data_IF_391970725067
#
_entry.id   IF_391970725067
#
_cell.length_a   1.000
_cell.length_b   1.000
_cell.length_c   1.000
_cell.angle_alpha   90.00
_cell.angle_beta   90.00
_cell.angle_gamma   90.00
#
_symmetry.space_group_name_H-M   'P 1'
#
loop_
_entity.id
_entity.type
_entity.pdbx_description
1 polymer ?
#
# COMPACT_ATOMS: atom_id res chain seq x y z
N UNK A 1 -0.32 -16.65 -20.30
CA UNK A 1 -0.74 -15.09 -20.30
C UNK A 1 -1.94 -14.82 -19.84
N UNK A 2 -3.35 -15.57 -19.60
CA UNK A 2 -4.40 -15.37 -19.41
C UNK A 2 -4.38 -15.84 -17.75
N UNK A 3 -3.75 -16.26 -16.95
CA UNK A 3 -3.41 -16.47 -15.50
C UNK A 3 -2.78 -15.72 -14.82
N UNK A 4 -1.66 -15.00 -15.53
CA UNK A 4 -0.79 -13.86 -14.94
C UNK A 4 -1.84 -12.59 -14.88
N UNK A 5 -2.89 -11.71 -16.08
CA UNK A 5 -3.80 -10.83 -16.13
C UNK A 5 -4.62 -11.37 -14.41
N UNK A 6 -5.00 -12.51 -14.42
CA UNK A 6 -6.24 -12.32 -12.86
C UNK A 6 -5.45 -12.35 -12.09
N UNK A 7 -4.09 -13.05 -11.60
CA UNK A 7 -3.60 -12.73 -10.85
C UNK A 7 -2.98 -11.39 -10.36
N UNK A 8 -2.45 -10.22 -11.57
CA UNK A 8 -2.18 -8.83 -11.12
C UNK A 8 -3.51 -8.13 -11.11
N UNK A 9 -4.73 -8.63 -11.93
CA UNK A 9 -6.05 -8.13 -11.08
C UNK A 9 -6.15 -8.05 -9.77
N UNK A 10 -6.06 -9.59 -9.47
CA UNK A 10 -6.46 -9.94 -8.21
C UNK A 10 -5.66 -8.64 -6.95
N UNK A 11 -4.10 -8.46 -7.61
CA UNK A 11 -3.54 -8.03 -6.50
C UNK A 11 -3.47 -6.16 -6.58
N UNK A 12 -3.80 -6.02 -8.01
CA UNK A 12 -4.45 -4.45 -8.87
C UNK A 12 -6.00 -4.27 -7.22
N UNK A 13 -6.85 -5.14 -7.19
CA UNK A 13 -7.98 -4.71 -6.76
C UNK A 13 -7.39 -4.81 -5.24
N UNK A 14 -6.38 -5.57 -4.26
CA UNK A 14 -6.00 -6.45 -2.79
C UNK A 14 -5.23 -4.82 -2.74
N UNK A 15 -4.36 -3.84 -3.35
CA UNK A 15 -4.31 -3.19 -3.74
C UNK A 15 -4.50 -1.62 -3.71
N UNK A 16 -5.66 -1.32 -4.43
CA UNK A 16 -6.99 -0.25 -3.78
C UNK A 16 -7.71 -0.39 -2.51
N UNK A 17 -7.67 -1.75 -2.24
CA UNK A 17 -8.93 -1.90 -1.10
C UNK A 17 -7.72 -1.64 0.49
N UNK A 18 -6.36 -1.99 0.42
CA UNK A 18 -5.36 -1.14 1.30
C UNK A 18 -4.80 0.27 1.50
N UNK A 19 -4.84 0.94 0.16
CA UNK A 19 -5.22 2.09 -0.04
C UNK A 19 -6.35 2.92 0.45
N UNK A 20 -7.47 2.58 0.20
CA UNK A 20 -9.22 2.80 0.74
C UNK A 20 -8.93 2.87 2.53
N UNK A 21 -8.10 1.60 2.55
CA UNK A 21 -8.07 1.57 4.26
C UNK A 21 -7.13 2.54 4.84
N UNK A 22 -6.23 3.06 4.51
CA UNK A 22 -5.29 4.00 4.87
C UNK A 22 -6.01 5.54 4.53
N UNK A 23 -6.44 6.14 4.08
CA UNK A 23 -6.89 6.80 3.36
C UNK A 23 -8.20 6.91 4.82
N UNK A 24 -8.92 6.21 5.26
CA UNK A 24 -10.00 6.00 6.22
C UNK A 24 -9.38 6.31 7.47
N UNK A 25 -8.32 5.15 7.82
CA UNK A 25 -7.55 5.77 9.00
C UNK A 25 -6.85 7.24 9.23
N UNK A 26 -6.42 7.74 8.16
CA UNK A 26 -6.11 9.10 8.25
C UNK A 26 -7.24 10.11 8.50
N UNK A 27 -8.78 9.76 7.72
CA UNK A 27 -9.68 10.88 8.00
C UNK A 27 -9.85 10.29 9.72
N UNK A 28 -10.19 9.19 10.10
CA UNK A 28 -9.75 9.40 11.54
C UNK A 28 -9.04 10.02 12.50
N UNK A 29 -7.92 10.12 12.23
CA UNK A 29 -7.05 11.11 12.86
C UNK A 29 -7.06 12.64 12.77
N UNK A 30 -7.74 13.03 11.63
CA UNK A 30 -8.33 14.24 11.27
C UNK A 30 -7.32 14.59 10.32
N UNK A 31 -7.08 13.61 9.57
CA UNK A 31 -6.44 14.28 8.19
C UNK A 31 -6.88 13.84 7.25
N UNK A 32 -7.91 14.94 6.76
CA UNK A 32 -7.82 14.76 5.36
C UNK A 32 -6.62 14.56 4.24
N UNK A 33 -6.38 13.67 3.39
CA UNK A 33 -5.87 13.10 2.19
C UNK A 33 -6.81 12.64 0.82
N UNK A 34 -5.70 13.39 -0.02
CA UNK A 34 -6.02 13.09 -1.36
C UNK A 34 -5.97 12.10 -2.20
N UNK A 35 -6.31 11.13 -2.76
CA UNK A 35 -6.24 10.14 -3.18
C UNK A 35 -4.61 10.18 -4.24
N UNK A 36 -4.34 11.71 -4.40
CA UNK A 36 -3.24 11.67 -5.28
C UNK A 36 -1.93 12.10 -4.26
N UNK A 37 -1.73 13.01 -2.75
CA UNK A 37 -1.20 13.02 -1.71
C UNK A 37 -1.22 11.74 -1.02
N UNK A 38 -2.12 10.56 -1.20
CA UNK A 38 -2.06 9.22 -0.21
C UNK A 38 -0.48 8.47 -1.22
N UNK A 39 -0.90 8.78 -2.80
CA UNK A 39 0.11 7.74 -3.44
C UNK A 39 1.26 8.59 -3.33
N UNK A 40 1.59 9.69 -3.03
CA UNK A 40 2.53 10.07 -2.53
C UNK A 40 3.35 9.69 -1.61
N UNK A 41 2.47 9.72 -0.58
CA UNK A 41 3.11 8.84 0.62
C UNK A 41 3.47 7.52 0.54
N UNK A 42 2.75 6.58 -0.01
CA UNK A 42 3.14 5.56 -0.37
C UNK A 42 4.15 5.35 -0.86
N UNK A 43 4.94 5.49 -2.23
CA UNK A 43 5.91 5.97 -2.89
C UNK A 43 6.98 6.03 -2.15
N UNK A 44 6.50 7.41 -1.07
CA UNK A 44 7.63 7.76 0.07
C UNK A 44 8.86 6.56 0.66
N UNK A 45 7.74 5.44 0.42
CA UNK A 45 8.70 4.65 1.18
C UNK A 45 9.34 4.68 2.73
N UNK A 46 8.67 5.19 3.35
CA UNK A 46 9.22 6.39 4.34
C UNK A 46 7.94 6.14 5.35
N UNK A 47 7.31 5.15 6.20
CA UNK A 47 6.39 4.73 6.82
C UNK A 47 6.13 6.24 8.16
N UNK A 48 6.95 6.92 8.28
CA UNK A 48 7.34 8.15 9.30
C UNK A 48 6.24 9.69 8.79
N UNK A 49 6.01 9.46 7.13
CA UNK A 49 4.82 10.14 6.88
C UNK A 49 3.83 10.13 6.92
N UNK A 50 3.19 9.05 7.38
CA UNK A 50 2.23 8.51 7.58
C UNK A 50 1.58 9.02 9.26
N UNK A 51 2.43 9.45 10.13
CA UNK A 51 2.67 9.69 11.77
C UNK A 51 2.88 11.03 11.75
N UNK A 52 3.69 11.71 10.51
CA UNK A 52 3.75 13.48 10.71
C UNK A 52 1.91 14.21 11.03
N UNK A 53 2.55 14.93 11.73
CA UNK A 53 0.90 15.84 12.01
C UNK A 53 0.32 15.45 13.06
N UNK A 54 0.10 14.24 13.39
CA UNK A 54 -0.70 13.59 13.67
C UNK A 54 -0.20 14.04 15.47
N UNK A 55 -1.82 14.37 15.69
CA UNK A 55 -1.08 14.02 17.50
C UNK A 55 -1.48 12.76 17.73
N UNK A 56 -1.03 12.20 18.87
CA UNK A 56 -0.82 11.05 19.69
C UNK A 56 -1.29 10.66 21.02
N UNK A 57 -2.81 11.59 21.21
CA UNK A 57 -3.33 11.66 22.32
C UNK A 57 -4.50 11.28 22.61
N UNK A 58 -4.93 9.91 21.70
CA UNK A 58 -6.09 9.15 21.61
C UNK A 58 -5.69 7.68 21.36
N UNK A 59 -6.19 6.57 22.56
CA UNK A 59 -5.80 5.84 21.83
C UNK A 59 -6.03 5.06 20.72
N UNK A 60 -7.80 6.07 19.70
CA UNK A 60 -7.93 5.49 18.56
C UNK A 60 -6.82 6.05 17.30
N UNK A 61 -6.10 7.34 18.17
CA UNK A 61 -5.44 7.64 17.13
C UNK A 61 -4.22 6.45 16.90
N UNK A 62 -3.55 6.04 18.48
CA UNK A 62 -2.62 4.72 18.01
C UNK A 62 -2.88 3.80 17.56
N UNK A 63 -4.34 3.06 17.45
CA UNK A 63 -4.64 2.30 16.83
C UNK A 63 -4.58 2.26 15.06
N UNK A 64 -5.33 3.89 14.53
CA UNK A 64 -5.51 4.06 13.51
C UNK A 64 -3.98 4.11 12.62
N UNK A 65 -3.14 4.42 13.29
CA UNK A 65 -1.76 4.31 12.97
C UNK A 65 -0.85 3.13 12.64
N UNK A 66 -1.11 2.29 13.94
CA UNK A 66 -1.35 0.67 13.55
C UNK A 66 -1.24 0.10 12.41
N UNK A 67 -2.88 0.26 12.50
CA UNK A 67 -3.43 -0.02 10.94
C UNK A 67 -2.94 0.25 9.95
N UNK A 68 -2.63 1.58 9.76
CA UNK A 68 -1.93 2.29 8.95
C UNK A 68 -0.59 1.71 8.03
N UNK A 69 0.63 1.81 9.07
CA UNK A 69 1.46 1.03 8.98
C UNK A 69 1.83 -0.78 8.72
N UNK A 70 0.47 -1.20 9.18
CA UNK A 70 0.63 -2.82 9.09
C UNK A 70 -0.49 -2.90 7.39
N UNK A 71 -1.39 -2.23 7.01
CA UNK A 71 -1.92 -1.79 5.56
C UNK A 71 -0.34 -1.42 4.36
N UNK A 72 0.49 -0.46 5.11
CA UNK A 72 1.24 -0.45 3.96
C UNK A 72 2.42 -1.76 4.27
N UNK A 73 2.45 -1.63 5.41
CA UNK A 73 3.27 -2.96 5.09
C UNK A 73 3.14 -4.25 4.26
N UNK A 74 1.73 -4.56 4.24
CA UNK A 74 1.15 -5.54 3.07
C UNK A 74 0.97 -4.80 1.71
N UNK A 75 0.97 -3.23 1.42
CA UNK A 75 1.36 -3.11 -0.30
C UNK A 75 2.44 -3.05 -0.21
N UNK A 76 3.42 -3.48 0.25
CA UNK A 76 5.12 -3.17 -0.09
C UNK A 76 5.30 -4.62 -0.71
N UNK A 77 5.01 -5.76 0.45
CA UNK A 77 5.45 -7.03 0.27
C UNK A 77 4.55 -7.53 -1.14
N UNK A 78 3.45 -6.93 -1.38
CA UNK A 78 2.34 -7.20 -2.53
C UNK A 78 3.66 -6.88 -4.18
N UNK A 79 3.70 -5.53 -3.84
CA UNK A 79 4.26 -4.98 -4.93
C UNK A 79 5.77 -5.29 -5.23
N UNK A 80 6.41 -6.13 -3.95
CA UNK A 80 7.48 -6.75 -4.07
C UNK A 80 7.37 -8.05 -4.63
N UNK A 81 6.14 -9.08 -4.20
CA UNK A 81 6.15 -10.33 -4.90
C UNK A 81 5.41 -10.16 -6.46
N UNK A 82 4.78 -8.62 -7.11
CA UNK A 82 4.66 -8.84 -8.43
C UNK A 82 6.25 -8.45 -9.09
N UNK A 83 6.77 -7.46 -8.42
CA UNK A 83 8.29 -7.48 -9.31
C UNK A 83 8.86 -8.42 -9.46
N UNK A 84 9.05 -9.51 -8.13
CA UNK A 84 10.06 -10.73 -8.44
C UNK A 84 8.77 -11.95 -9.56
N UNK A 85 7.51 -11.33 -9.75
CA UNK A 85 7.11 -12.19 -10.47
C UNK A 85 7.34 -12.11 -12.13
N UNK A 86 7.28 -10.93 -12.17
CA UNK A 86 7.79 -10.23 -13.37
C UNK A 86 8.85 -10.63 -13.51
N UNK A 87 10.25 -10.57 -13.22
CA UNK A 87 11.50 -10.91 -13.32
C UNK A 87 11.70 -12.14 -13.38
N UNK A 88 11.23 -12.82 -12.81
CA UNK A 88 11.54 -14.29 -13.39
C UNK A 88 10.39 -14.59 -14.45
N UNK A 89 9.36 -14.16 -14.94
CA UNK A 89 9.04 -14.02 -16.31
C UNK A 89 9.87 -13.52 -17.53
N UNK A 90 10.66 -12.44 -17.29
CA UNK A 90 11.42 -11.57 -18.09
C UNK A 90 12.67 -12.72 -18.15
N UNK A 91 12.90 -13.31 -17.61
CA UNK A 91 13.75 -14.72 -17.44
C UNK A 91 13.39 -15.75 -18.09
N UNK A 92 12.15 -16.06 -17.84
CA UNK A 92 11.76 -17.12 -19.12
C UNK A 92 11.86 -16.91 -20.27
N UNK A 93 10.85 -15.61 -20.39
CA UNK A 93 11.00 -15.03 -21.93
C UNK A 93 11.85 -14.71 -23.10
N UNK A 94 13.01 -14.44 -21.89
CA UNK A 94 14.28 -14.68 -23.09
C UNK A 94 15.13 -15.88 -22.71
N UNK A 95 14.65 -16.67 -22.62
CA UNK A 95 15.22 -18.52 -22.66
C UNK A 95 14.29 -19.06 -24.08
N UNK A 96 13.40 -18.64 -24.76
CA UNK A 96 13.06 -18.67 -25.74
C UNK A 96 12.91 -18.16 -27.20
#
# INVERSE_FOLDING_TARGET
VEVMSEYNATQSDYRERCKGRIQRQLEITGRTTTSEELEDMLESGNPAIFSSGIIMDSSITKQALNEIETRHSEIIKLENSIRELHDMFMDMAMLV
#
